data_IF_373521473628
#
_entry.id   IF_373521473628
#
_cell.length_a   1.000
_cell.length_b   1.000
_cell.length_c   1.000
_cell.angle_alpha   90.00
_cell.angle_beta   90.00
_cell.angle_gamma   90.00
#
_symmetry.space_group_name_H-M   'P 1'
#
loop_
_entity.id
_entity.type
_entity.pdbx_description
1 polymer ?
#
# COMPACT_ATOMS: atom_id res chain seq x y z
N UNK A 1 16.52 -21.99 -5.75
CA UNK A 1 16.68 -20.34 -5.16
C UNK A 1 14.82 -20.89 -5.03
N UNK A 2 14.47 -20.55 -3.72
CA UNK A 2 13.02 -20.41 -4.24
C UNK A 2 12.37 -18.79 -4.49
N UNK A 3 11.83 -18.61 -5.63
CA UNK A 3 11.29 -17.46 -6.39
C UNK A 3 10.20 -17.38 -5.76
N UNK A 4 10.43 -16.78 -4.17
CA UNK A 4 8.80 -16.63 -3.62
C UNK A 4 8.28 -14.90 -4.10
N UNK A 5 8.96 -14.50 -4.45
CA UNK A 5 8.73 -13.33 -5.04
C UNK A 5 8.58 -12.97 -6.71
N UNK A 6 7.19 -13.13 -6.98
CA UNK A 6 7.02 -12.97 -8.87
C UNK A 6 6.16 -11.53 -8.48
N UNK A 7 5.88 -10.58 -10.05
CA UNK A 7 5.83 -9.79 -10.41
C UNK A 7 5.44 -8.57 -8.70
N UNK A 8 6.84 -7.88 -8.26
CA UNK A 8 6.57 -7.17 -7.73
C UNK A 8 6.91 -5.88 -8.76
N UNK A 9 5.98 -4.65 -8.20
CA UNK A 9 6.31 -3.28 -8.98
C UNK A 9 7.01 -2.61 -7.27
N UNK A 10 7.84 -1.80 -7.54
CA UNK A 10 8.63 -0.90 -6.84
C UNK A 10 8.87 0.70 -6.78
N UNK A 11 8.06 1.72 -6.27
CA UNK A 11 8.29 2.78 -6.10
C UNK A 11 9.05 3.77 -5.06
N UNK A 12 9.52 4.93 -5.44
CA UNK A 12 9.94 5.77 -4.44
C UNK A 12 9.00 7.14 -4.49
N UNK A 13 8.25 7.22 -3.44
CA UNK A 13 7.34 8.26 -3.20
C UNK A 13 7.90 9.06 -1.42
N UNK A 14 8.38 10.09 -1.62
CA UNK A 14 8.57 11.16 -0.20
C UNK A 14 9.13 10.19 0.67
N UNK A 15 10.77 9.86 0.13
CA UNK A 15 11.69 9.08 0.87
C UNK A 15 11.34 7.66 1.30
N UNK A 16 9.85 7.28 0.84
CA UNK A 16 9.60 5.79 1.12
C UNK A 16 9.86 5.30 -0.36
N UNK A 17 9.95 3.83 -0.05
CA UNK A 17 9.99 2.05 -1.01
C UNK A 17 8.68 2.17 -0.68
N UNK A 18 7.77 1.97 -1.75
CA UNK A 18 6.61 1.44 -2.16
C UNK A 18 6.69 0.16 -2.78
N UNK A 19 6.61 -0.92 -2.27
CA UNK A 19 6.37 -2.17 -2.70
C UNK A 19 4.84 -2.65 -3.24
N UNK A 20 4.88 -2.78 -4.29
CA UNK A 20 2.97 -3.45 -4.92
C UNK A 20 3.30 -4.84 -5.43
N UNK A 21 2.33 -5.78 -4.88
CA UNK A 21 2.44 -7.16 -5.33
C UNK A 21 0.98 -7.69 -4.88
N UNK A 22 0.44 -8.47 -5.97
CA UNK A 22 -1.10 -9.20 -6.11
C UNK A 22 -0.83 -10.67 -5.10
N UNK A 23 -0.02 -11.16 -4.96
CA UNK A 23 0.19 -12.28 -4.55
C UNK A 23 0.20 -12.62 -2.81
N UNK A 24 0.59 -11.34 -2.29
CA UNK A 24 0.76 -11.57 -0.53
C UNK A 24 -0.58 -10.27 -0.44
N UNK A 25 -1.65 -11.00 0.38
CA UNK A 25 -2.51 -9.99 1.52
C UNK A 25 -1.51 -9.04 2.52
N UNK A 26 -0.29 -9.22 1.93
CA UNK A 26 0.59 -8.27 3.33
C UNK A 26 2.03 -7.41 1.93
N UNK A 27 1.71 -7.90 1.26
CA UNK A 27 2.95 -6.74 0.12
C UNK A 27 2.44 -5.48 -0.31
N UNK A 28 1.60 -5.02 -0.48
CA UNK A 28 1.26 -3.45 0.14
C UNK A 28 1.96 -3.11 1.35
N UNK A 29 3.53 -3.06 0.80
CA UNK A 29 4.04 -2.21 2.29
C UNK A 29 5.28 -0.91 1.80
N UNK A 30 5.16 -0.60 3.18
CA UNK A 30 5.91 0.73 2.94
C UNK A 30 7.22 0.34 3.78
N UNK A 31 8.72 0.99 2.92
CA UNK A 31 10.13 1.15 3.94
C UNK A 31 10.30 2.59 4.24
N UNK A 32 10.34 2.43 5.15
CA UNK A 32 10.44 4.51 5.74
C UNK A 32 12.20 4.22 5.98
N UNK A 33 12.49 4.82 5.38
CA UNK A 33 14.59 4.81 5.38
C UNK A 33 14.65 4.90 6.54
N UNK A 34 14.21 6.80 7.44
CA UNK A 34 14.56 6.95 8.32
C UNK A 34 14.68 6.12 9.29
N UNK A 35 13.16 5.61 9.74
CA UNK A 35 13.44 4.38 10.58
C UNK A 35 13.38 2.93 10.25
N UNK A 36 13.96 2.68 9.52
CA UNK A 36 14.67 1.07 9.15
C UNK A 36 13.62 0.30 9.32
N UNK A 37 12.06 0.87 8.90
CA UNK A 37 11.30 -0.29 9.14
C UNK A 37 9.96 -0.40 7.92
N UNK A 38 9.61 -1.44 7.86
CA UNK A 38 8.52 -1.92 6.93
C UNK A 38 7.00 -1.14 7.80
N UNK A 39 6.01 -0.87 6.71
CA UNK A 39 5.05 -0.16 7.55
C UNK A 39 4.02 -1.31 6.33
N UNK A 40 2.59 -1.16 6.82
CA UNK A 40 1.73 -1.88 6.24
C UNK A 40 0.61 -0.85 5.50
N UNK A 41 0.55 -1.03 4.13
CA UNK A 41 0.33 0.12 3.73
C UNK A 41 -2.03 -0.23 3.36
N UNK A 42 -2.32 0.59 2.55
CA UNK A 42 -3.70 0.05 2.59
C UNK A 42 -3.94 -0.34 1.06
N UNK A 43 -4.53 -1.48 1.03
CA UNK A 43 -5.03 -2.34 -0.13
C UNK A 43 -5.03 -1.39 -0.90
N UNK A 44 -4.51 -1.87 -2.20
CA UNK A 44 -5.27 -1.50 -3.78
C UNK A 44 -6.47 -2.06 -3.75
N UNK A 45 -7.40 -0.85 -4.67
CA UNK A 45 -8.87 -1.14 -4.90
C UNK A 45 -9.26 -2.02 -5.89
N UNK A 46 -8.32 -2.41 -6.56
CA UNK A 46 -7.62 -3.55 -7.73
C UNK A 46 -6.98 -4.46 -7.85
N UNK A 47 -7.30 -5.85 -8.05
CA UNK A 47 -6.34 -6.42 -8.14
C UNK A 47 -6.04 -7.02 -9.38
N UNK A 48 -5.05 -7.01 -9.92
CA UNK A 48 -4.45 -7.04 -11.28
C UNK A 48 -3.05 -7.64 -11.21
N UNK A 49 -2.65 -8.72 -11.75
CA UNK A 49 -1.32 -9.21 -12.47
C UNK A 49 -0.37 -8.34 -13.56
N UNK A 50 0.68 -8.27 -13.53
CA UNK A 50 1.54 -8.07 -14.48
C UNK A 50 1.72 -6.70 -14.70
N UNK A 51 0.86 -5.54 -13.95
CA UNK A 51 0.94 -4.37 -13.93
C UNK A 51 2.88 -3.52 -13.85
N UNK A 52 2.50 -2.91 -14.35
CA UNK A 52 3.62 -1.18 -14.21
C UNK A 52 3.31 -0.63 -13.63
N UNK A 53 4.47 0.27 -12.43
CA UNK A 53 4.07 1.17 -11.66
C UNK A 53 4.78 2.25 -12.61
N UNK A 54 4.24 3.34 -11.99
CA UNK A 54 5.31 4.72 -11.95
C UNK A 54 4.66 5.69 -11.01
N UNK A 55 5.37 6.59 -10.72
CA UNK A 55 5.22 7.89 -10.04
C UNK A 55 4.87 9.39 -11.12
N UNK A 56 3.72 10.19 -10.92
CA UNK A 56 3.74 11.08 -11.28
C UNK A 56 3.38 11.76 -10.41
N UNK A 57 3.75 13.32 -10.50
CA UNK A 57 4.24 14.50 -9.63
C UNK A 57 3.03 15.30 -9.98
N UNK A 58 3.22 16.43 -9.38
CA UNK A 58 2.34 17.86 -9.56
C UNK A 58 1.27 17.50 -10.43
N UNK A 59 0.40 17.01 -10.52
CA UNK A 59 -1.00 16.64 -10.82
C UNK A 59 -2.19 17.66 -10.48
N UNK A 60 -2.61 18.40 -11.65
CA UNK A 60 -3.21 19.39 -11.09
C UNK A 60 -4.82 19.55 -10.31
N UNK A 61 -5.15 17.71 -10.76
CA UNK A 61 -6.36 17.14 -9.99
C UNK A 61 -5.69 16.05 -9.16
N UNK A 62 -4.53 16.18 -8.50
CA UNK A 62 -3.94 14.63 -7.35
C UNK A 62 -5.14 14.66 -6.73
N UNK A 63 -6.28 15.32 -6.30
CA UNK A 63 -7.08 15.12 -5.26
C UNK A 63 -8.08 13.98 -6.24
N UNK A 64 -8.63 14.15 -7.16
CA UNK A 64 -9.71 13.13 -7.95
C UNK A 64 -8.91 11.62 -7.87
N UNK A 65 -7.50 11.22 -7.53
CA UNK A 65 -6.59 9.85 -7.95
C UNK A 65 -6.55 9.85 -6.31
N UNK A 66 -7.08 10.83 -5.18
CA UNK A 66 -6.90 9.98 -3.78
C UNK A 66 -7.88 9.46 -3.51
N UNK A 67 -7.66 8.69 -2.43
CA UNK A 67 -8.94 8.20 -1.37
C UNK A 67 -9.60 8.94 -0.76
N UNK A 68 -10.75 9.34 -1.70
CA UNK A 68 -11.34 10.48 -1.24
C UNK A 68 -12.17 10.45 0.79
N UNK A 69 -12.15 9.21 0.73
CA UNK A 69 -12.93 9.00 2.31
C UNK A 69 -11.33 7.87 3.04
N UNK A 70 -9.91 8.68 3.14
CA UNK A 70 -9.32 7.70 3.65
C UNK A 70 -9.67 7.46 5.66
N UNK A 71 -9.78 8.66 5.74
CA UNK A 71 -10.06 8.30 7.46
C UNK A 71 -11.15 7.58 7.72
N UNK A 72 -12.67 7.29 6.71
CA UNK A 72 -13.52 6.14 7.21
C UNK A 72 -12.71 5.43 7.19
N UNK A 73 -11.71 5.01 6.09
CA UNK A 73 -11.38 3.12 6.20
C UNK A 73 -10.45 2.77 7.13
N UNK A 74 -9.74 4.04 7.44
CA UNK A 74 -8.64 3.74 8.87
C UNK A 74 -9.47 3.21 9.65
N UNK A 75 -10.76 4.06 10.10
CA UNK A 75 -11.82 4.33 11.24
C UNK A 75 -11.95 2.47 11.44
N UNK A 76 -12.66 2.55 10.40
CA UNK A 76 -13.59 0.77 10.37
C UNK A 76 -12.54 -0.21 10.27
N UNK A 77 -11.07 -0.13 9.55
CA UNK A 77 -10.10 -0.88 9.83
C UNK A 77 -9.84 -1.22 11.80
N UNK A 78 -9.63 0.37 12.22
CA UNK A 78 -9.45 0.20 13.13
C UNK A 78 -10.78 -0.41 14.46
N UNK A 79 -11.63 -0.38 13.90
CA UNK A 79 -12.86 -0.57 14.93
C UNK A 79 -12.44 -2.48 14.61
N UNK A 80 -12.43 -2.93 13.55
CA UNK A 80 -12.41 -4.30 12.84
C UNK A 80 -11.35 -5.00 14.21
N UNK A 81 -10.03 -4.18 13.97
CA UNK A 81 -8.89 -4.72 14.92
C UNK A 81 -9.15 -4.88 15.80
N UNK A 82 -9.50 -4.26 16.87
CA UNK A 82 -10.23 -3.76 18.12
C UNK A 82 -11.40 -4.99 18.26
N UNK A 83 -12.55 -5.24 17.68
CA UNK A 83 -13.64 -6.17 17.85
C UNK A 83 -13.19 -7.87 17.44
N UNK A 84 -11.32 -7.58 16.41
CA UNK A 84 -10.53 -8.61 17.23
C UNK A 84 -10.39 -9.43 18.22
N UNK A 85 -9.19 -8.41 18.68
CA UNK A 85 -8.72 -8.55 19.88
C UNK A 85 -9.51 -9.00 21.05
N UNK A 86 -10.69 -8.34 21.22
CA UNK A 86 -12.07 -8.79 22.06
C UNK A 86 -12.47 -10.30 22.06
N UNK A 87 -12.04 -10.91 21.21
CA UNK A 87 -12.60 -12.56 21.20
C UNK A 87 -11.60 -13.35 21.34
#
# INVERSE_FOLDING_TARGET
>A
MDFKYEHINTEVIDDMIFVISRYFSNCDACFKYKENRWCKMTNMDVSRSNMSTCVVKNLPNQSDYTFKHRDKLMEEKRKKMLDWENQ
#
